data_IF_416403496532
#
_entry.id   IF_416403496532
#
_cell.length_a   1.000
_cell.length_b   1.000
_cell.length_c   1.000
_cell.angle_alpha   90.00
_cell.angle_beta   90.00
_cell.angle_gamma   90.00
#
_symmetry.space_group_name_H-M   'P 1'
#
loop_
_entity.id
_entity.type
_entity.pdbx_description
1 polymer ?
#
# COMPACT_ATOMS: atom_id res chain seq x y z
N UNK A 1 65.54 1.11 8.84
CA UNK A 1 64.59 0.23 8.81
C UNK A 1 63.59 -0.05 9.66
N UNK A 2 63.66 -0.04 11.00
CA UNK A 2 62.42 -0.14 12.24
C UNK A 2 61.46 0.59 12.19
N UNK A 3 61.49 2.39 12.35
CA UNK A 3 60.86 3.30 12.05
C UNK A 3 59.70 2.76 10.61
N UNK A 4 60.12 2.56 9.35
CA UNK A 4 59.08 1.81 8.54
C UNK A 4 58.16 1.04 8.35
N UNK A 5 58.59 -0.20 9.72
CA UNK A 5 57.76 -1.60 10.21
C UNK A 5 56.89 -0.77 10.81
N UNK A 6 56.71 -0.03 11.40
CA UNK A 6 55.71 0.34 12.67
C UNK A 6 54.60 1.78 11.99
N UNK A 7 55.24 2.35 10.82
CA UNK A 7 54.32 3.22 10.24
C UNK A 7 53.18 1.89 9.33
N UNK A 8 53.95 1.36 8.88
CA UNK A 8 53.01 0.26 7.64
C UNK A 8 51.56 -0.27 8.62
N UNK A 9 52.10 -0.39 10.22
CA UNK A 9 51.47 -1.28 10.82
C UNK A 9 50.51 -0.59 11.60
N UNK A 10 50.94 0.78 11.62
CA UNK A 10 49.78 1.92 12.21
C UNK A 10 48.98 2.35 10.91
N UNK A 11 49.16 2.18 9.90
CA UNK A 11 48.00 2.53 8.53
C UNK A 11 47.20 0.87 8.74
N UNK A 12 47.88 0.04 8.44
CA UNK A 12 47.17 -1.62 8.65
C UNK A 12 45.82 -1.18 9.38
N UNK A 13 46.65 -0.89 10.86
CA UNK A 13 45.27 -0.75 12.40
C UNK A 13 44.32 0.50 11.87
N UNK A 14 44.95 1.58 11.52
CA UNK A 14 43.60 2.44 10.81
C UNK A 14 42.42 1.94 9.67
N UNK A 15 42.94 1.24 8.79
CA UNK A 15 42.31 0.81 7.80
C UNK A 15 41.07 -0.26 8.58
N UNK A 16 42.01 -1.11 9.18
CA UNK A 16 41.11 -2.47 10.25
C UNK A 16 39.52 -1.65 10.73
N UNK A 17 40.16 -0.73 11.79
CA UNK A 17 39.09 0.38 12.50
C UNK A 17 38.33 1.25 11.76
N UNK A 18 38.87 1.79 10.45
CA UNK A 18 38.00 2.49 9.57
C UNK A 18 36.94 1.43 8.58
N UNK A 19 37.45 -0.38 8.50
CA UNK A 19 36.42 -0.88 7.90
C UNK A 19 35.70 -1.59 9.34
N UNK A 20 35.99 -1.32 10.33
CA UNK A 20 35.15 -2.18 11.43
C UNK A 20 34.04 -1.34 11.89
N UNK A 21 34.42 0.26 11.20
CA UNK A 21 33.64 1.34 11.76
C UNK A 21 32.50 1.23 10.16
N UNK A 22 32.97 1.40 9.23
CA UNK A 22 31.96 1.04 8.42
C UNK A 22 30.87 -0.16 8.04
N UNK A 23 31.35 -1.78 8.62
CA UNK A 23 30.49 -2.62 9.02
C UNK A 23 29.78 -2.50 10.34
N UNK A 24 30.04 -1.95 11.21
CA UNK A 24 29.38 -1.70 12.80
C UNK A 24 28.32 -0.89 12.20
N UNK A 25 28.34 -0.22 11.25
CA UNK A 25 26.90 0.97 11.11
C UNK A 25 26.07 0.51 9.55
N UNK A 26 26.11 -0.96 9.82
CA UNK A 26 24.76 -1.51 9.22
C UNK A 26 23.71 -1.07 9.97
N UNK A 27 22.69 0.44 9.94
CA UNK A 27 21.97 0.47 10.91
C UNK A 27 21.28 -0.97 10.78
N UNK A 28 20.74 -1.48 12.10
CA UNK A 28 19.79 -2.72 11.75
C UNK A 28 18.55 -2.12 11.32
N UNK A 29 17.69 -3.07 10.13
CA UNK A 29 16.91 -2.61 9.66
C UNK A 29 15.51 -1.75 10.83
N UNK A 30 15.30 -0.77 10.40
CA UNK A 30 14.06 0.08 11.74
C UNK A 30 12.96 -1.10 11.17
N UNK A 31 12.55 -1.97 12.83
CA UNK A 31 11.66 -2.64 12.61
C UNK A 31 10.54 -1.66 12.39
N UNK A 32 9.61 -1.91 11.09
CA UNK A 32 8.95 -1.24 10.79
C UNK A 32 7.55 -1.44 11.47
N UNK A 33 7.31 -0.29 12.20
CA UNK A 33 5.65 -0.74 13.08
C UNK A 33 4.94 -1.00 11.99
N UNK A 34 4.26 -2.07 11.86
CA UNK A 34 2.79 -2.82 11.59
C UNK A 34 1.74 -1.94 12.04
N UNK A 35 0.95 -0.81 11.66
CA UNK A 35 -0.11 -0.14 12.26
C UNK A 35 -1.38 -0.61 11.22
N UNK A 36 -2.43 -1.66 11.66
CA UNK A 36 -3.66 -1.86 10.58
C UNK A 36 -4.70 -1.14 11.08
N UNK A 37 -5.13 -0.45 9.51
CA UNK A 37 -6.74 -0.21 9.64
C UNK A 37 -7.78 -0.79 9.52
N UNK A 38 -8.38 -1.92 11.16
CA UNK A 38 -9.42 -2.53 10.73
C UNK A 38 -10.60 -1.83 10.01
N UNK A 39 -11.26 -3.11 9.10
CA UNK A 39 -12.90 -2.82 8.26
C UNK A 39 -13.63 -2.67 8.89
N UNK A 40 -13.61 -0.93 9.43
CA UNK A 40 -14.92 -1.26 10.66
C UNK A 40 -16.54 -0.89 10.23
N UNK A 41 -16.41 -0.96 9.06
CA UNK A 41 -17.88 -1.03 8.16
C UNK A 41 -18.07 -2.47 7.62
N UNK A 42 -17.43 -3.61 8.04
CA UNK A 42 -17.69 -4.69 6.95
C UNK A 42 -18.89 -5.39 7.54
N UNK A 43 -19.48 -5.97 7.47
CA UNK A 43 -20.87 -6.56 7.91
C UNK A 43 -21.80 -5.63 7.53
N UNK A 44 -21.70 -4.39 7.37
CA UNK A 44 -23.46 -3.07 7.19
C UNK A 44 -22.80 -2.79 5.91
N UNK A 45 -21.70 -2.06 5.25
CA UNK A 45 -21.50 -1.50 3.94
C UNK A 45 -21.44 -2.71 2.66
N UNK A 46 -20.78 -3.45 3.26
CA UNK A 46 -19.45 -5.15 2.21
C UNK A 46 -20.26 -5.97 3.16
N UNK A 47 -20.29 -7.22 2.46
CA UNK A 47 -20.33 -8.32 3.40
C UNK A 47 -19.03 -8.26 4.21
N UNK A 48 -19.07 -9.53 5.54
CA UNK A 48 -18.38 -9.36 6.46
C UNK A 48 -17.93 -10.40 5.89
N UNK A 49 -17.69 -11.50 5.42
CA UNK A 49 -17.29 -12.90 4.89
C UNK A 49 -16.63 -12.53 4.02
N UNK A 50 -15.13 -13.48 3.50
CA UNK A 50 -14.32 -13.37 2.98
C UNK A 50 -15.32 -13.98 1.52
N UNK A 51 -15.62 -15.35 1.58
CA UNK A 51 -16.60 -15.61 0.69
C UNK A 51 -17.72 -15.39 0.06
N UNK A 52 -18.16 -14.34 1.20
CA UNK A 52 -19.40 -13.49 0.29
C UNK A 52 -18.78 -12.26 -0.50
N UNK A 53 -18.06 -11.67 0.20
CA UNK A 53 -17.15 -10.61 -0.04
C UNK A 53 -16.92 -11.11 -1.75
N UNK A 54 -16.03 -12.12 -2.04
CA UNK A 54 -15.49 -12.36 -3.26
C UNK A 54 -16.27 -12.65 -3.88
N UNK A 55 -17.83 -13.21 -3.77
CA UNK A 55 -18.85 -13.94 -4.50
C UNK A 55 -19.41 -12.28 -5.23
N UNK A 56 -19.88 -11.34 -4.07
CA UNK A 56 -20.51 -10.15 -4.10
C UNK A 56 -19.50 -9.52 -5.31
N UNK A 57 -17.86 -9.08 -5.24
CA UNK A 57 -17.59 -8.25 -6.03
C UNK A 57 -17.31 -9.04 -7.83
N UNK A 58 -17.39 -10.39 -7.58
CA UNK A 58 -17.01 -11.27 -8.63
C UNK A 58 -18.67 -11.27 -9.46
N UNK A 59 -19.48 -11.20 -8.99
CA UNK A 59 -20.86 -11.18 -9.06
C UNK A 59 -21.44 -9.19 -10.27
N UNK A 60 -20.84 -8.30 -9.53
CA UNK A 60 -20.45 -7.52 -9.79
C UNK A 60 -19.55 -6.97 -11.15
N UNK A 61 -18.46 -7.34 -10.98
CA UNK A 61 -17.70 -7.14 -11.96
C UNK A 61 -18.13 -8.03 -13.16
N UNK A 62 -18.48 -9.77 -13.18
CA UNK A 62 -19.02 -10.17 -13.84
C UNK A 62 -20.73 -9.52 -14.54
N UNK A 63 -21.23 -8.67 -14.38
CA UNK A 63 -22.35 -8.23 -15.39
C UNK A 63 -22.01 -6.98 -15.88
N UNK A 64 -20.51 -6.53 -15.93
CA UNK A 64 -20.19 -5.47 -16.50
C UNK A 64 -19.28 -6.58 -17.92
N UNK A 65 -19.28 -5.87 -18.85
CA UNK A 65 -18.80 -5.88 -20.25
C UNK A 65 -17.45 -4.79 -20.24
N UNK A 66 -16.11 -5.46 -20.66
CA UNK A 66 -15.02 -4.33 -20.50
C UNK A 66 -14.84 -4.32 -22.23
N UNK A 67 -15.02 -2.93 -22.38
CA UNK A 67 -14.96 -2.02 -23.64
C UNK A 67 -13.77 -1.64 -23.66
N UNK A 68 -12.97 -1.53 -25.04
CA UNK A 68 -12.37 -1.08 -25.73
C UNK A 68 -12.09 0.17 -25.66
N UNK A 69 -10.95 1.10 -24.73
CA UNK A 69 -10.27 2.50 -24.72
C UNK A 69 -9.55 2.89 -25.62
N UNK A 70 -9.85 4.52 -26.43
CA UNK A 70 -8.51 4.64 -26.93
C UNK A 70 -7.30 5.61 -25.81
N UNK A 71 -6.73 4.73 -25.55
CA UNK A 71 -5.50 5.31 -24.53
C UNK A 71 -5.34 4.36 -23.27
N UNK A 72 -4.49 5.24 -22.20
CA UNK A 72 -4.97 4.79 -21.23
C UNK A 72 -5.29 5.27 -19.83
N UNK A 73 -5.98 4.77 -19.03
CA UNK A 73 -6.89 4.88 -18.26
C UNK A 73 -5.91 5.59 -17.04
N UNK A 74 -5.48 6.65 -17.19
CA UNK A 74 -5.02 7.47 -15.37
C UNK A 74 -5.79 7.50 -13.88
N UNK A 75 -7.03 7.73 -14.46
CA UNK A 75 -7.96 7.90 -13.19
C UNK A 75 -9.31 7.18 -13.35
N UNK A 76 -10.15 6.64 -12.13
CA UNK A 76 -11.53 6.68 -12.45
C UNK A 76 -12.17 7.54 -11.23
N UNK A 77 -13.08 7.65 -11.36
CA UNK A 77 -14.65 8.73 -10.28
C UNK A 77 -15.76 7.29 -10.37
N UNK A 78 -15.81 6.67 -8.95
CA UNK A 78 -16.58 5.75 -8.73
C UNK A 78 -17.62 6.48 -7.32
N UNK A 79 -18.99 5.80 -7.17
CA UNK A 79 -19.74 5.92 -6.20
C UNK A 79 -19.29 5.61 -4.83
N UNK A 80 -19.50 5.99 -3.61
CA UNK A 80 -18.67 4.86 -2.63
C UNK A 80 -20.01 5.10 -1.51
N UNK A 81 -20.99 4.32 -1.89
CA UNK A 81 -21.82 4.11 -0.90
C UNK A 81 -21.90 2.76 -0.68
N UNK A 82 -22.74 2.08 0.29
CA UNK A 82 -22.08 1.01 0.51
C UNK A 82 -22.61 -0.36 -1.01
N UNK A 83 -21.86 -0.94 -0.95
CA UNK A 83 -22.36 -2.42 -2.32
C UNK A 83 -23.55 -2.45 -2.91
N UNK A 84 -24.20 -2.47 -1.77
CA UNK A 84 -25.77 -2.93 -2.73
C UNK A 84 -26.56 -1.53 -3.41
N UNK A 85 -25.73 -0.60 -2.82
CA UNK A 85 -26.44 0.40 -3.83
C UNK A 85 -25.37 0.98 -4.80
N UNK A 86 -24.49 1.11 -4.57
CA UNK A 86 -23.29 1.40 -5.73
C UNK A 86 -22.67 0.44 -6.63
N UNK A 87 -22.14 -0.78 -5.61
CA UNK A 87 -21.30 -1.89 -6.14
C UNK A 87 -21.61 -2.28 -7.62
N UNK A 88 -22.60 -2.12 -8.33
CA UNK A 88 -22.43 -2.41 -9.39
C UNK A 88 -22.30 -1.47 -10.40
N UNK A 89 -22.58 -0.11 -10.12
CA UNK A 89 -22.32 1.15 -11.01
C UNK A 89 -20.75 1.54 -10.73
N UNK A 90 -19.65 1.32 -9.70
CA UNK A 90 -18.35 1.11 -9.18
C UNK A 90 -17.96 -0.07 -10.14
N UNK A 91 -18.12 -1.30 -10.17
CA UNK A 91 -17.68 -2.48 -11.19
C UNK A 91 -17.74 -1.59 -12.55
N UNK A 92 -18.53 -0.77 -12.92
CA UNK A 92 -18.63 -0.88 -14.34
C UNK A 92 -17.09 0.01 -14.37
N UNK A 93 -17.01 1.00 -13.30
CA UNK A 93 -15.64 1.51 -13.78
C UNK A 93 -13.67 0.72 -13.54
N UNK A 94 -14.29 -0.16 -12.33
CA UNK A 94 -13.38 -1.18 -12.20
C UNK A 94 -12.92 -2.15 -12.83
N UNK A 95 -14.19 -2.85 -13.91
CA UNK A 95 -14.09 -3.31 -14.91
C UNK A 95 -13.37 -3.58 -15.76
N UNK A 96 -13.02 -1.94 -16.30
CA UNK A 96 -11.69 -1.17 -17.07
C UNK A 96 -10.40 -1.26 -17.20
N UNK A 97 -10.13 -1.11 -15.68
CA UNK A 97 -8.44 -1.22 -14.93
C UNK A 97 -8.11 -2.64 -15.57
N UNK A 98 -6.80 -2.24 -15.91
CA UNK A 98 -5.71 -3.45 -15.83
C UNK A 98 -5.20 -3.87 -14.83
N UNK A 99 -5.31 -5.46 -14.99
CA UNK A 99 -4.81 -6.17 -13.36
C UNK A 99 -3.51 -6.00 -12.38
N UNK A 100 -2.72 -5.36 -13.00
CA UNK A 100 -1.43 -4.28 -12.36
C UNK A 100 -1.32 -3.22 -12.38
N UNK A 101 -0.85 -2.48 -11.03
CA UNK A 101 -0.77 -1.30 -10.87
C UNK A 101 0.51 -1.20 -9.47
N UNK A 102 1.66 -0.55 -10.21
CA UNK A 102 2.62 -0.40 -9.24
C UNK A 102 1.89 0.32 -7.99
N UNK A 103 1.47 1.74 -8.26
CA UNK A 103 0.89 2.30 -6.76
C UNK A 103 -0.65 2.80 -7.32
N UNK A 104 -1.79 2.97 -6.24
CA UNK A 104 -2.77 3.70 -6.35
C UNK A 104 -3.03 4.09 -5.34
N UNK A 105 -3.46 5.55 -5.91
CA UNK A 105 -3.87 6.41 -5.16
C UNK A 105 -5.33 6.79 -4.98
N UNK A 106 -5.94 6.23 -4.09
CA UNK A 106 -6.84 5.98 -3.29
C UNK A 106 -7.93 7.59 -2.11
N UNK A 107 -8.41 8.56 -3.15
CA UNK A 107 -8.66 9.50 -2.63
C UNK A 107 -10.65 8.96 -2.25
N UNK A 108 -11.13 10.26 -1.08
CA UNK A 108 -12.09 10.11 -0.75
C UNK A 108 -12.69 11.12 0.25
N UNK A 109 -14.08 11.60 0.03
CA UNK A 109 -14.25 13.14 0.54
C UNK A 109 -14.22 12.37 2.43
N UNK A 110 -14.51 13.37 3.41
CA UNK A 110 -14.15 13.51 4.36
C UNK A 110 -15.84 13.64 5.05
N UNK A 111 -16.65 13.01 5.51
CA UNK A 111 -17.88 12.89 5.31
C UNK A 111 -18.12 13.75 7.40
N UNK A 112 -17.33 13.49 7.69
CA UNK A 112 -17.86 13.55 9.70
C UNK A 112 -17.11 15.20 9.92
N UNK A 113 -15.64 15.07 9.69
CA UNK A 113 -15.23 16.21 9.60
C UNK A 113 -14.73 17.30 8.58
N UNK A 114 -14.70 18.79 8.60
CA UNK A 114 -14.43 19.56 8.19
C UNK A 114 -13.06 19.72 7.70
N UNK A 115 -12.69 19.39 6.71
CA UNK A 115 -11.32 19.17 6.32
C UNK A 115 -10.52 20.59 5.50
N UNK A 116 -9.78 21.08 5.60
CA UNK A 116 -8.94 21.82 4.78
C UNK A 116 -7.20 20.86 4.06
N UNK A 117 -7.60 21.04 2.86
CA UNK A 117 -6.54 20.53 2.41
C UNK A 117 -6.61 18.70 2.16
N UNK A 118 -5.79 17.81 2.57
CA UNK A 118 -5.77 16.32 2.55
C UNK A 118 -5.35 15.95 3.58
N UNK A 119 -5.54 14.82 4.58
CA UNK A 119 -5.49 13.94 5.30
C UNK A 119 -5.11 12.53 4.82
N UNK A 120 -3.81 12.22 5.29
CA UNK A 120 -3.27 10.88 5.00
C UNK A 120 -3.14 10.03 6.37
N UNK A 121 -3.79 8.56 6.09
CA UNK A 121 -3.45 8.02 6.90
C UNK A 121 -2.91 7.21 7.48
N UNK A 122 -2.01 7.34 8.73
CA UNK A 122 -0.79 6.78 9.71
C UNK A 122 -0.85 5.11 9.83
N UNK A 123 -1.70 4.38 9.09
CA UNK A 123 -2.18 3.23 8.90
C UNK A 123 -0.70 2.62 8.27
N UNK A 124 0.02 1.76 8.40
CA UNK A 124 0.73 1.01 6.85
C UNK A 124 -0.05 0.13 6.77
N UNK A 125 -1.20 -0.81 6.89
CA UNK A 125 -2.13 -1.44 6.20
C UNK A 125 -3.73 -1.01 6.33
N UNK A 126 -4.11 -1.49 5.00
CA UNK A 126 -5.36 -1.84 5.48
C UNK A 126 -5.93 -3.18 5.38
N UNK A 127 -6.86 -3.27 6.37
CA UNK A 127 -7.33 -4.49 5.99
C UNK A 127 -8.73 -4.61 5.82
N UNK A 128 -9.51 -5.66 5.26
CA UNK A 128 -10.32 -6.13 4.35
C UNK A 128 -10.98 -7.58 4.57
N UNK A 129 -12.11 -8.24 4.42
CA UNK A 129 -12.21 -9.42 4.94
C UNK A 129 -11.57 -10.33 3.56
N UNK A 130 -10.77 -9.35 2.33
CA UNK A 130 -10.85 -9.97 1.32
C UNK A 130 -8.83 -10.23 2.03
N UNK A 131 -8.40 -9.90 3.19
CA UNK A 131 -6.82 -9.44 3.48
C UNK A 131 -6.81 -8.51 3.83
N UNK A 132 -4.94 -7.99 3.65
CA UNK A 132 -4.70 -6.80 3.79
C UNK A 132 -3.66 -6.56 2.78
N UNK A 133 -3.66 -5.09 2.78
CA UNK A 133 -2.64 -4.52 1.58
C UNK A 133 -1.79 -3.42 1.95
N UNK A 134 -1.19 -3.44 2.24
CA UNK A 134 0.15 -2.49 2.58
C UNK A 134 -0.33 -1.06 1.77
N UNK A 135 -0.21 0.24 2.83
CA UNK A 135 0.24 1.16 1.95
C UNK A 135 1.46 1.96 2.08
#
# INVERSE_FOLDING_TARGET
MRKRKYIYIFIILLLLVMFAYKSGNKLLPEKEIKVVREPVVAGSWYPGGREELKAAVGSYLGNVKKVELNGTIKAIIVPHAGYKFSGQVAAVAFKQLDDVYDTVFLMGPSHQFPLTGASISSATHYKTPLGETRL
#
